data_IF_644906169744
#
_entry.id   IF_644906169744
#
_cell.length_a   1.000
_cell.length_b   1.000
_cell.length_c   1.000
_cell.angle_alpha   90.00
_cell.angle_beta   90.00
_cell.angle_gamma   90.00
#
_symmetry.space_group_name_H-M   'P 1'
#
loop_
_entity.id
_entity.type
_entity.pdbx_description
1 polymer ?
#
# COMPACT_ATOMS: atom_id res chain seq x y z
N UNK A 1 11.96 -23.13 -39.50
CA UNK A 1 12.55 -22.22 -38.66
C UNK A 1 12.40 -21.24 -37.58
N UNK A 2 12.12 -21.75 -36.10
CA UNK A 2 11.15 -21.05 -34.97
C UNK A 2 11.43 -19.47 -34.79
N UNK A 3 10.40 -18.98 -34.63
CA UNK A 3 9.91 -17.81 -34.13
C UNK A 3 10.69 -17.57 -32.06
N UNK A 4 11.47 -18.40 -32.08
CA UNK A 4 12.00 -17.81 -30.90
C UNK A 4 12.79 -17.11 -29.98
N UNK A 5 13.73 -16.08 -31.13
CA UNK A 5 15.00 -15.81 -30.34
C UNK A 5 14.61 -14.23 -30.70
N UNK A 6 13.31 -13.35 -30.78
CA UNK A 6 13.75 -12.18 -31.09
C UNK A 6 13.00 -11.47 -29.90
N UNK A 7 12.69 -11.58 -28.46
CA UNK A 7 11.90 -11.51 -27.29
C UNK A 7 12.89 -11.50 -26.45
N UNK A 8 14.32 -11.71 -26.51
CA UNK A 8 15.76 -12.32 -25.45
C UNK A 8 16.46 -10.60 -25.08
N UNK A 9 16.39 -9.67 -25.67
CA UNK A 9 17.17 -8.53 -25.86
C UNK A 9 17.06 -7.20 -25.14
N UNK A 10 15.61 -6.95 -24.69
CA UNK A 10 15.35 -5.31 -23.75
C UNK A 10 15.22 -6.01 -21.97
N UNK A 11 16.16 -6.93 -21.84
CA UNK A 11 16.00 -6.76 -19.98
C UNK A 11 17.30 -7.10 -19.84
N UNK A 12 18.34 -6.06 -20.76
CA UNK A 12 19.65 -6.51 -20.04
C UNK A 12 19.47 -5.23 -18.47
N UNK A 13 19.30 -6.01 -17.52
CA UNK A 13 19.14 -5.57 -16.57
C UNK A 13 20.18 -4.63 -16.52
N UNK A 14 19.85 -3.36 -16.12
CA UNK A 14 20.77 -2.01 -15.40
C UNK A 14 21.34 -2.43 -13.75
N UNK A 15 22.41 -2.74 -13.56
CA UNK A 15 23.49 -3.34 -12.63
C UNK A 15 22.54 -1.84 -11.58
N UNK A 16 22.03 -2.90 -10.56
CA UNK A 16 21.33 -2.44 -9.44
C UNK A 16 22.61 -1.67 -9.07
N UNK A 17 22.85 -0.74 -8.64
CA UNK A 17 23.96 -0.13 -7.60
C UNK A 17 23.31 -0.61 -6.56
N UNK A 18 24.31 -1.46 -5.93
CA UNK A 18 24.20 -1.69 -4.43
C UNK A 18 23.79 -0.36 -3.22
N UNK A 19 22.28 -0.83 -3.17
CA UNK A 19 21.77 -0.57 -2.20
C UNK A 19 22.55 -0.16 -1.33
N UNK A 20 23.35 1.64 -1.13
CA UNK A 20 23.54 1.72 0.38
C UNK A 20 23.13 1.47 1.63
N UNK A 21 24.22 0.60 2.32
CA UNK A 21 23.87 -0.10 3.11
C UNK A 21 22.77 0.37 4.58
N UNK A 22 21.67 0.04 4.71
CA UNK A 22 21.17 1.05 5.61
C UNK A 22 21.33 1.30 7.07
N UNK A 23 20.89 2.95 7.46
CA UNK A 23 21.92 3.28 8.30
C UNK A 23 21.31 2.05 9.62
N UNK A 24 22.39 1.84 10.50
CA UNK A 24 22.37 1.10 11.59
C UNK A 24 21.36 1.59 12.52
N UNK A 25 20.62 0.59 12.71
CA UNK A 25 19.19 0.57 13.90
C UNK A 25 19.85 0.58 15.10
N UNK A 26 20.66 1.09 15.34
CA UNK A 26 21.01 1.27 16.62
C UNK A 26 19.95 2.50 18.10
N UNK A 27 19.54 1.65 18.98
CA UNK A 27 18.98 2.34 19.73
C UNK A 27 18.37 3.77 20.20
N UNK A 28 17.05 3.37 20.14
CA UNK A 28 16.59 4.15 20.97
C UNK A 28 16.20 5.61 21.64
N UNK A 29 17.10 6.32 20.58
CA UNK A 29 17.47 7.72 21.03
C UNK A 29 16.67 8.28 19.60
N UNK A 30 15.36 8.63 19.52
CA UNK A 30 14.12 9.37 19.05
C UNK A 30 14.82 10.89 18.89
N UNK A 31 14.66 11.34 17.84
CA UNK A 31 14.08 12.85 17.47
C UNK A 31 13.43 13.44 18.62
N UNK A 32 13.92 14.12 19.25
CA UNK A 32 13.22 15.15 19.80
C UNK A 32 11.25 15.58 18.23
N UNK A 33 10.45 15.56 19.23
CA UNK A 33 9.09 16.10 18.02
C UNK A 33 9.38 17.34 17.33
N UNK A 34 9.71 18.06 18.15
CA UNK A 34 10.63 19.29 17.89
C UNK A 34 11.40 19.69 16.74
N UNK A 35 12.58 18.55 16.79
CA UNK A 35 13.80 18.17 15.80
C UNK A 35 12.80 17.91 14.43
N UNK A 36 11.84 16.81 14.60
CA UNK A 36 11.38 16.43 13.35
C UNK A 36 10.44 17.38 12.84
N UNK A 37 9.68 18.41 13.23
CA UNK A 37 8.83 19.57 12.75
C UNK A 37 10.32 20.51 12.11
N UNK A 38 11.21 20.48 12.82
CA UNK A 38 12.26 21.27 11.90
C UNK A 38 13.01 21.01 10.73
N UNK A 39 13.03 19.51 10.89
CA UNK A 39 13.21 18.40 9.77
C UNK A 39 12.20 19.09 8.75
N UNK A 40 11.12 18.29 8.55
CA UNK A 40 9.89 18.89 7.60
C UNK A 40 9.93 20.52 7.46
N UNK A 41 9.88 21.15 8.07
CA UNK A 41 10.13 22.52 7.29
C UNK A 41 11.35 23.00 6.53
N UNK A 42 12.21 22.08 6.96
CA UNK A 42 13.48 22.13 5.97
C UNK A 42 13.52 21.42 4.75
N UNK A 43 12.32 20.54 4.82
CA UNK A 43 12.33 19.39 3.39
C UNK A 43 11.38 20.56 2.47
N UNK A 44 10.85 21.12 3.48
CA UNK A 44 9.81 22.05 2.62
C UNK A 44 10.14 23.26 1.88
N UNK A 45 11.16 24.03 2.73
CA UNK A 45 12.19 24.84 1.89
C UNK A 45 12.62 24.77 1.01
N UNK A 46 13.43 22.89 1.27
CA UNK A 46 14.28 22.57 0.02
C UNK A 46 13.36 22.04 -1.30
N UNK A 47 12.03 21.75 -1.01
CA UNK A 47 11.23 21.63 -2.55
C UNK A 47 10.91 23.02 -2.72
N UNK A 48 10.47 23.82 -2.36
CA UNK A 48 10.26 25.02 -2.82
C UNK A 48 11.54 25.88 -3.36
N UNK A 49 12.84 25.58 -3.16
CA UNK A 49 13.24 25.92 -4.17
C UNK A 49 14.17 24.74 -5.28
N UNK A 50 13.41 23.48 -5.20
CA UNK A 50 13.49 22.63 -5.94
C UNK A 50 12.41 22.72 -7.35
N UNK A 51 11.33 23.95 -6.79
CA UNK A 51 10.10 24.12 -8.14
C UNK A 51 10.81 25.27 -8.76
N UNK A 52 11.44 26.41 -7.71
CA UNK A 52 12.31 27.56 -8.63
C UNK A 52 13.49 27.21 -9.36
N UNK A 53 14.07 26.21 -8.63
CA UNK A 53 14.97 25.98 -9.71
C UNK A 53 14.63 25.24 -11.16
N UNK A 54 12.97 24.28 -11.26
CA UNK A 54 13.03 23.85 -12.09
C UNK A 54 12.19 24.63 -13.10
N UNK A 55 11.35 25.79 -12.72
CA UNK A 55 11.11 26.97 -13.42
C UNK A 55 11.78 27.80 -14.16
N UNK A 56 13.12 27.63 -13.46
CA UNK A 56 13.99 28.18 -14.62
C UNK A 56 14.91 27.48 -15.12
N UNK A 57 14.95 25.81 -14.81
CA UNK A 57 15.40 24.88 -16.13
C UNK A 57 14.42 25.15 -17.44
N UNK A 58 13.32 25.14 -17.34
CA UNK A 58 11.89 25.19 -18.36
C UNK A 58 12.06 26.55 -18.82
N UNK A 59 12.73 27.86 -18.77
CA UNK A 59 12.70 28.94 -19.17
C UNK A 59 11.19 29.60 -18.54
N UNK A 60 10.54 29.08 -17.72
CA UNK A 60 9.47 30.08 -17.39
C UNK A 60 9.90 31.05 -16.58
N UNK A 61 11.05 30.98 -15.98
CA UNK A 61 11.49 32.40 -14.77
C UNK A 61 12.97 32.53 -15.07
N UNK A 62 13.81 33.20 -14.54
CA UNK A 62 14.68 33.84 -14.78
C UNK A 62 15.67 33.84 -13.70
N UNK A 63 17.11 33.35 -13.35
CA UNK A 63 18.03 33.64 -12.46
C UNK A 63 18.31 34.27 -11.62
N UNK A 64 18.03 35.43 -12.67
CA UNK A 64 18.00 37.18 -12.10
C UNK A 64 17.06 37.76 -11.54
N UNK A 65 15.88 37.02 -11.68
CA UNK A 65 14.50 37.45 -10.80
C UNK A 65 14.41 36.43 -10.26
N UNK A 66 14.14 35.49 -9.99
CA UNK A 66 14.80 34.56 -8.54
C UNK A 66 15.49 34.39 -7.46
N UNK A 67 16.81 35.30 -7.86
CA UNK A 67 18.26 35.52 -7.16
C UNK A 67 17.68 36.10 -5.60
N UNK A 68 16.43 36.88 -5.14
CA UNK A 68 16.53 37.29 -3.74
C UNK A 68 16.11 36.46 -3.19
N UNK A 69 14.70 35.10 -4.31
CA UNK A 69 14.22 34.49 -3.57
C UNK A 69 15.25 33.06 -2.87
N UNK A 70 16.39 33.12 -4.08
CA UNK A 70 17.38 32.00 -3.74
C UNK A 70 18.15 32.11 -2.30
N UNK A 71 18.56 33.53 -2.62
CA UNK A 71 19.52 33.85 -1.24
C UNK A 71 18.30 33.91 0.33
N UNK A 72 17.67 34.17 0.18
CA UNK A 72 16.49 34.12 1.41
C UNK A 72 16.44 32.82 1.66
N UNK A 73 15.51 31.77 0.53
CA UNK A 73 15.63 30.49 1.05
C UNK A 73 17.08 29.78 1.35
N UNK A 74 18.10 29.89 1.23
CA UNK A 74 19.58 29.78 1.49
C UNK A 74 19.78 30.27 2.67
N UNK A 75 19.32 30.79 3.18
CA UNK A 75 19.57 31.81 4.60
C UNK A 75 18.95 30.77 5.59
N UNK A 76 17.61 30.86 5.37
CA UNK A 76 16.20 30.20 6.17
C UNK A 76 16.71 28.80 6.36
N UNK A 77 16.69 28.06 5.43
CA UNK A 77 17.59 26.53 5.40
C UNK A 77 18.50 26.93 6.71
N UNK A 78 19.73 27.60 5.99
CA UNK A 78 20.76 27.65 7.32
C UNK A 78 20.62 27.88 8.20
N UNK A 79 19.58 28.78 8.72
CA UNK A 79 18.55 29.33 10.44
C UNK A 79 18.47 28.05 10.56
N UNK A 80 17.64 26.76 9.95
CA UNK A 80 17.27 25.37 10.46
C UNK A 80 17.60 24.88 11.10
N UNK A 81 19.13 24.67 9.85
CA UNK A 81 19.89 23.66 10.39
C UNK A 81 20.73 23.76 11.94
N UNK A 82 21.31 25.27 11.85
CA UNK A 82 21.81 25.93 12.86
C UNK A 82 20.73 25.16 14.24
N UNK A 83 19.82 25.52 14.11
CA UNK A 83 18.53 25.49 15.11
C UNK A 83 18.31 23.84 15.70
N UNK A 84 18.67 22.86 14.30
CA UNK A 84 18.63 21.48 15.28
C UNK A 84 20.09 21.23 15.33
N UNK A 85 20.99 21.64 15.06
CA UNK A 85 22.29 21.11 15.63
C UNK A 85 22.63 21.81 16.95
N UNK A 86 21.94 22.77 17.60
CA UNK A 86 21.69 23.17 18.80
C UNK A 86 21.10 22.23 19.69
N UNK A 87 20.25 21.76 19.35
CA UNK A 87 19.13 21.08 19.65
C UNK A 87 19.73 19.77 19.95
N UNK A 88 20.58 19.12 19.38
CA UNK A 88 20.84 17.33 19.01
C UNK A 88 22.01 17.63 20.21
N UNK A 89 21.63 17.32 21.18
CA UNK A 89 22.79 17.13 22.48
C UNK A 89 22.96 15.38 22.49
N UNK A 90 22.67 14.92 21.70
CA UNK A 90 22.71 13.35 21.35
C UNK A 90 23.97 12.91 20.54
N UNK A 91 24.36 12.11 20.82
CA UNK A 91 25.61 11.42 19.29
C UNK A 91 25.40 10.63 18.80
N UNK A 92 24.10 9.29 18.83
CA UNK A 92 23.93 8.00 17.96
C UNK A 92 23.18 9.06 16.33
N UNK A 93 22.68 10.05 16.70
CA UNK A 93 21.96 10.10 15.31
C UNK A 93 22.62 11.48 14.67
N UNK A 94 24.08 11.81 15.12
CA UNK A 94 24.45 12.60 14.22
C UNK A 94 25.14 12.37 13.39
N UNK A 95 25.27 11.32 12.81
CA UNK A 95 25.75 10.94 11.46
C UNK A 95 24.54 10.81 10.42
N UNK A 96 22.85 10.93 10.59
CA UNK A 96 22.18 11.04 9.68
C UNK A 96 21.89 12.46 9.52
N UNK A 97 22.18 13.17 10.86
CA UNK A 97 22.15 15.14 10.09
C UNK A 97 23.70 15.61 9.62
N UNK A 98 24.52 15.18 9.57
CA UNK A 98 25.76 15.26 9.22
C UNK A 98 25.60 15.07 8.04
N UNK A 99 25.55 13.93 7.03
CA UNK A 99 24.87 13.20 6.07
C UNK A 99 24.08 14.21 5.50
N UNK A 100 22.89 14.67 6.13
CA UNK A 100 22.20 16.14 5.14
C UNK A 100 22.62 17.23 5.29
N UNK A 101 23.84 17.97 6.33
CA UNK A 101 24.36 18.70 6.06
C UNK A 101 25.45 18.96 5.09
N UNK A 102 26.45 17.67 5.00
CA UNK A 102 27.40 17.69 3.90
C UNK A 102 26.76 17.12 2.79
N UNK A 103 25.80 17.23 2.76
CA UNK A 103 24.78 17.38 1.00
C UNK A 103 24.56 18.53 0.74
N UNK A 104 24.18 19.59 2.13
CA UNK A 104 23.48 20.75 2.13
C UNK A 104 24.80 21.82 1.58
N UNK A 105 26.31 21.51 2.60
CA UNK A 105 27.22 22.41 1.82
C UNK A 105 27.70 22.39 0.53
N UNK A 106 27.40 21.00 0.23
CA UNK A 106 28.08 20.29 -1.57
C UNK A 106 26.88 21.43 -2.44
N UNK A 107 25.49 21.77 -1.91
CA UNK A 107 24.85 22.36 -2.63
C UNK A 107 25.41 24.01 -2.76
N UNK A 108 25.81 24.09 -1.24
CA UNK A 108 26.26 25.65 -1.04
C UNK A 108 27.23 26.08 -2.11
N UNK A 109 28.16 25.02 -2.27
CA UNK A 109 29.26 25.41 -3.05
C UNK A 109 28.97 25.09 -4.65
N UNK A 110 27.80 25.12 -5.07
CA UNK A 110 27.46 25.21 -6.71
C UNK A 110 27.53 26.70 -6.80
N UNK A 111 27.67 27.20 -8.12
CA UNK A 111 27.97 28.30 -8.60
C UNK A 111 26.60 29.20 -8.54
N UNK A 112 25.33 28.65 -9.05
CA UNK A 112 23.80 29.32 -8.60
C UNK A 112 23.47 29.38 -7.62
N UNK A 113 23.81 28.47 -6.23
CA UNK A 113 23.30 28.98 -4.98
C UNK A 113 24.39 29.82 -4.21
N UNK A 114 25.52 29.94 -5.31
CA UNK A 114 26.59 31.01 -4.09
C UNK A 114 26.50 32.10 -4.56
N UNK A 115 26.25 32.24 -6.04
CA UNK A 115 26.03 33.34 -6.52
C UNK A 115 24.73 33.45 -7.68
N UNK A 116 23.67 33.59 -7.26
CA UNK A 116 22.17 33.57 -8.46
C UNK A 116 22.64 35.19 -9.19
N UNK A 117 23.02 35.96 -8.84
CA UNK A 117 23.17 36.98 -9.81
C UNK A 117 24.04 36.68 -10.94
N UNK A 118 25.34 35.96 -10.85
CA UNK A 118 26.34 35.76 -12.05
C UNK A 118 25.77 35.43 -13.05
N UNK A 119 26.27 35.55 -14.46
CA UNK A 119 25.27 35.10 -15.51
C UNK A 119 26.51 33.92 -16.14
N UNK A 120 25.47 32.79 -16.36
CA UNK A 120 26.08 31.41 -17.20
C UNK A 120 25.71 31.49 -18.31
N UNK A 121 26.29 30.94 -19.13
CA UNK A 121 26.10 30.25 -20.51
C UNK A 121 24.56 29.13 -20.21
N UNK A 122 24.30 28.75 -21.40
CA UNK A 122 22.72 28.15 -20.74
C UNK A 122 23.23 26.26 -20.67
N UNK A 123 24.40 26.24 -21.42
CA UNK A 123 24.65 24.48 -20.77
C UNK A 123 25.50 24.66 -19.64
N UNK A 124 26.27 25.87 -19.17
CA UNK A 124 26.59 25.52 -17.62
C UNK A 124 25.30 25.83 -16.54
N UNK A 125 24.69 26.57 -16.90
CA UNK A 125 23.47 26.60 -16.24
C UNK A 125 22.39 25.51 -16.18
N UNK A 126 22.60 24.98 -17.09
CA UNK A 126 21.40 23.64 -17.21
C UNK A 126 22.44 22.48 -16.40
N UNK A 127 23.89 22.00 -16.63
CA UNK A 127 24.72 21.21 -15.94
C UNK A 127 24.69 21.50 -13.97
N UNK A 128 24.70 22.84 -13.50
CA UNK A 128 24.63 23.09 -12.84
C UNK A 128 23.36 23.31 -11.39
N UNK A 129 22.16 23.01 -12.76
CA UNK A 129 21.01 22.76 -12.18
C UNK A 129 20.36 21.43 -12.07
N UNK A 130 20.99 20.42 -13.24
CA UNK A 130 21.03 18.97 -12.81
C UNK A 130 21.53 18.39 -11.94
N UNK A 131 23.12 19.11 -11.46
CA UNK A 131 23.90 18.79 -10.03
C UNK A 131 23.34 18.87 -8.73
N UNK A 132 22.51 20.68 -9.03
CA UNK A 132 21.55 20.83 -7.37
C UNK A 132 20.31 19.74 -7.45
N UNK A 133 19.54 19.52 -8.30
CA UNK A 133 18.45 18.38 -8.28
C UNK A 133 18.29 17.02 -8.34
N UNK A 134 19.82 17.06 -8.54
CA UNK A 134 20.53 15.56 -7.60
C UNK A 134 20.80 15.35 -6.82
N UNK A 135 21.67 16.38 -5.83
CA UNK A 135 21.31 16.93 -4.09
C UNK A 135 20.11 17.24 -3.69
N UNK A 136 19.17 18.25 -4.15
CA UNK A 136 17.70 18.25 -3.59
C UNK A 136 17.07 17.07 -3.37
N UNK A 137 17.10 16.20 -4.62
CA UNK A 137 16.42 14.95 -3.81
C UNK A 137 17.40 14.04 -3.33
N UNK A 138 18.45 13.54 -2.69
CA UNK A 138 19.22 13.17 -1.87
C UNK A 138 18.62 13.75 -0.57
N UNK A 139 18.24 15.15 -0.54
CA UNK A 139 18.43 16.05 0.85
C UNK A 139 16.79 15.27 1.62
N UNK A 140 15.98 15.51 0.06
CA UNK A 140 14.09 14.93 0.50
C UNK A 140 14.20 13.91 0.83
N UNK A 141 15.02 12.73 0.08
CA UNK A 141 15.02 11.69 0.81
C UNK A 141 15.38 11.09 2.17
N UNK A 142 16.61 11.76 2.72
CA UNK A 142 16.98 11.54 3.44
C UNK A 142 16.51 12.01 4.80
N UNK A 143 15.72 13.38 4.79
CA UNK A 143 14.69 13.85 5.49
C UNK A 143 13.58 12.92 6.19
N UNK A 144 12.86 12.51 4.70
CA UNK A 144 11.80 11.72 4.39
C UNK A 144 12.06 10.45 5.16
N UNK A 145 12.71 10.14 5.33
CA UNK A 145 13.10 8.42 5.53
C UNK A 145 13.43 8.69 7.04
N UNK A 146 13.65 10.19 7.61
CA UNK A 146 13.62 10.63 9.36
C UNK A 146 12.39 10.26 9.84
N UNK A 147 11.54 10.88 9.46
CA UNK A 147 10.34 11.77 9.43
C UNK A 147 9.17 10.82 9.17
N UNK A 148 9.02 10.61 7.87
CA UNK A 148 8.12 10.06 7.53
C UNK A 148 7.79 8.43 8.63
N UNK A 149 8.67 7.57 9.27
CA UNK A 149 7.70 6.42 10.09
C UNK A 149 6.94 7.29 11.15
N UNK A 150 7.61 8.30 11.67
CA UNK A 150 6.80 8.50 12.94
C UNK A 150 5.08 9.46 12.34
N UNK A 151 5.92 9.69 11.72
CA UNK A 151 4.27 10.54 10.58
C UNK A 151 3.27 9.22 10.67
N UNK A 152 3.64 8.01 9.35
CA UNK A 152 2.81 6.78 9.57
C UNK A 152 2.00 6.43 10.86
N UNK A 153 2.94 6.21 12.12
CA UNK A 153 2.84 5.43 13.34
C UNK A 153 1.78 6.77 13.80
N UNK A 154 1.65 8.26 13.77
CA UNK A 154 0.71 8.81 13.94
C UNK A 154 -0.54 8.85 13.48
N UNK A 155 -0.32 8.18 11.91
CA UNK A 155 -1.99 7.84 11.28
C UNK A 155 -2.60 6.61 11.75
N UNK A 156 -1.37 5.41 12.38
CA UNK A 156 -1.63 4.26 12.31
C UNK A 156 -2.45 4.27 13.60
N UNK A 157 -2.00 4.88 14.55
CA UNK A 157 -2.72 5.31 16.00
C UNK A 157 -4.21 5.71 16.10
N UNK A 158 -4.38 6.49 14.64
CA UNK A 158 -5.88 6.91 14.75
C UNK A 158 -6.24 6.44 13.62
N UNK A 159 -6.06 5.24 13.35
CA UNK A 159 -6.72 4.59 12.13
C UNK A 159 -7.04 3.08 13.03
N UNK A 160 -8.75 2.65 12.51
CA UNK A 160 -9.37 1.35 12.96
C UNK A 160 -8.33 0.36 12.48
N UNK A 161 -7.98 -0.43 13.47
CA UNK A 161 -8.06 -1.96 12.82
C UNK A 161 -8.13 -2.37 11.72
N UNK A 162 -8.08 -3.21 10.77
CA UNK A 162 -8.33 -3.45 9.12
C UNK A 162 -8.45 -2.31 8.73
N UNK A 163 -8.34 -1.00 8.97
CA UNK A 163 -8.17 -0.01 7.99
C UNK A 163 -6.74 0.04 7.31
N UNK A 164 -6.44 0.22 5.98
CA UNK A 164 -5.15 0.68 5.83
C UNK A 164 -4.80 1.73 5.09
N UNK A 165 -3.33 2.51 5.44
CA UNK A 165 -3.36 3.77 4.32
C UNK A 165 -2.03 3.79 3.09
N UNK A 166 -2.85 4.13 2.09
CA UNK A 166 -2.34 4.57 0.77
C UNK A 166 -1.30 5.54 0.89
N UNK A 167 0.01 4.37 1.12
CA UNK A 167 1.49 5.04 1.26
C UNK A 167 1.76 5.91 0.06
N UNK A 168 1.98 5.77 -1.31
CA UNK A 168 2.09 6.46 -2.20
C UNK A 168 1.41 7.45 -2.06
N UNK A 169 -0.08 7.83 -2.09
CA UNK A 169 -1.16 8.93 -1.89
C UNK A 169 -0.64 9.68 -1.30
N UNK A 170 -0.81 9.11 0.07
CA UNK A 170 -0.20 10.41 1.38
C UNK A 170 0.94 10.89 1.26
N UNK A 171 1.96 10.21 0.65
CA UNK A 171 3.26 10.73 1.14
C UNK A 171 4.52 11.78 -0.50
N UNK A 172 2.73 11.91 -1.92
CA UNK A 172 3.38 11.84 -2.77
C UNK A 172 3.96 13.39 -2.68
N UNK A 173 3.25 14.45 -1.78
CA UNK A 173 3.53 15.44 -1.34
C UNK A 173 4.90 15.46 -0.96
N UNK A 174 5.49 14.53 0.34
CA UNK A 174 6.50 14.93 0.78
C UNK A 174 7.62 14.15 -0.12
N UNK A 175 7.46 13.40 -0.53
CA UNK A 175 8.14 12.60 -1.66
C UNK A 175 7.88 12.21 -3.19
N UNK A 176 8.07 13.68 -3.63
CA UNK A 176 7.45 13.49 -5.30
C UNK A 176 7.98 11.91 -6.19
N UNK A 177 8.80 11.29 -5.88
CA UNK A 177 9.66 10.18 -6.52
C UNK A 177 9.60 9.38 -5.68
N UNK A 178 8.79 8.49 -7.48
CA UNK A 178 8.10 7.05 -6.91
C UNK A 178 8.84 6.05 -6.38
N UNK A 179 10.18 6.41 -6.81
CA UNK A 179 11.45 5.67 -6.88
C UNK A 179 12.06 5.17 -5.25
N UNK A 180 11.98 6.72 -4.81
CA UNK A 180 12.06 7.08 -2.99
C UNK A 180 11.37 6.41 -2.34
N UNK A 181 9.99 6.86 -2.90
CA UNK A 181 8.74 5.92 -1.71
C UNK A 181 8.78 4.39 -1.89
N UNK A 182 9.17 3.71 -2.76
CA UNK A 182 9.63 2.32 -2.32
C UNK A 182 10.58 1.71 -1.92
N UNK A 183 11.54 2.47 -1.74
CA UNK A 183 12.98 2.34 -1.01
C UNK A 183 12.57 2.76 0.44
N UNK A 184 11.71 3.71 0.79
CA UNK A 184 11.19 3.56 2.11
C UNK A 184 10.35 2.28 2.81
N UNK A 185 9.35 2.04 1.85
CA UNK A 185 8.64 1.27 2.08
C UNK A 185 9.15 -0.20 2.67
N UNK A 186 10.32 -0.30 1.36
CA UNK A 186 11.20 -1.34 1.41
C UNK A 186 12.01 -1.47 2.99
N UNK A 187 12.51 -0.40 2.83
CA UNK A 187 13.26 -0.16 4.36
C UNK A 187 12.39 -0.05 5.81
N UNK A 188 11.26 0.21 5.91
CA UNK A 188 10.23 0.35 6.98
C UNK A 188 9.95 -1.41 6.49
N UNK A 189 9.76 -2.41 5.43
CA UNK A 189 9.43 -3.49 5.80
C UNK A 189 10.74 -4.41 6.29
N UNK A 190 11.69 -3.97 6.32
CA UNK A 190 13.13 -4.69 7.26
C UNK A 190 13.16 -3.69 8.46
N UNK A 191 12.59 -3.04 8.80
CA UNK A 191 12.81 -2.31 9.98
C UNK A 191 11.49 -2.67 11.09
N UNK A 192 11.09 -4.08 11.71
CA UNK A 192 10.04 -3.83 11.89
C UNK A 192 9.51 -3.17 13.66
N UNK A 193 10.87 -2.42 14.16
CA UNK A 193 10.59 -1.93 15.14
C UNK A 193 10.24 0.14 14.39
N UNK A 194 10.49 0.35 13.58
CA UNK A 194 9.60 1.55 12.79
C UNK A 194 8.58 1.74 12.75
N UNK A 195 7.87 1.16 12.84
CA UNK A 195 6.27 0.66 12.79
C UNK A 195 5.28 0.39 14.00
N UNK A 196 4.83 1.09 14.78
CA UNK A 196 4.37 0.34 16.18
C UNK A 196 2.41 -0.16 15.22
N UNK A 197 2.34 -0.95 15.28
CA UNK A 197 0.74 -1.14 14.85
C UNK A 197 0.79 -1.57 13.19
N UNK A 198 1.67 -1.35 12.32
CA UNK A 198 2.17 -1.49 10.93
C UNK A 198 2.28 -2.63 10.34
N UNK A 199 1.51 -3.38 9.58
CA UNK A 199 1.58 -4.58 8.42
C UNK A 199 1.57 -3.88 7.01
N UNK A 200 3.14 -3.70 7.12
CA UNK A 200 3.39 -3.18 5.07
C UNK A 200 2.85 -4.27 4.09
N UNK A 201 2.65 -3.63 2.89
CA UNK A 201 2.37 -4.42 1.80
C UNK A 201 3.11 -3.64 0.65
N UNK A 202 4.33 -4.23 0.39
CA UNK A 202 5.68 -3.11 0.15
C UNK A 202 5.07 -3.29 -1.71
N UNK A 203 4.69 -4.13 -2.37
CA UNK A 203 3.96 -4.48 -3.41
C UNK A 203 3.15 -3.54 -3.94
N UNK A 204 2.22 -3.10 -3.11
CA UNK A 204 0.69 -2.10 -3.03
C UNK A 204 1.29 -0.70 -2.36
N UNK A 205 2.08 -0.72 -1.64
CA UNK A 205 2.46 0.55 -0.87
C UNK A 205 0.97 0.77 0.15
N UNK A 206 0.16 -0.36 0.26
CA UNK A 206 -0.56 -0.25 1.69
C UNK A 206 0.22 -0.75 2.69
N UNK A 207 -0.10 0.27 3.66
CA UNK A 207 0.05 -0.08 5.40
C UNK A 207 -1.15 -0.38 6.10
N UNK A 208 -1.18 -1.46 6.36
CA UNK A 208 -2.28 -2.09 7.38
C UNK A 208 -2.54 -1.80 8.54
N UNK A 209 -3.38 -1.84 9.52
CA UNK A 209 -3.31 -1.57 10.80
C UNK A 209 -3.61 -2.24 11.55
N UNK A 210 -3.19 -3.13 12.47
CA UNK A 210 -3.32 -3.82 13.83
C UNK A 210 -3.22 -3.90 15.00
N UNK A 211 -4.61 -4.09 15.57
CA UNK A 211 -3.95 -4.31 17.19
C UNK A 211 -2.73 -4.43 18.08
N UNK A 212 -2.61 -3.38 18.81
CA UNK A 212 -1.12 -3.50 19.36
C UNK A 212 -1.73 -4.44 20.87
N UNK A 213 -2.53 -4.28 20.95
CA UNK A 213 -3.58 -5.29 22.26
C UNK A 213 -3.49 -7.01 21.98
N UNK A 214 -2.26 -7.64 22.09
CA UNK A 214 -2.29 -9.32 22.08
C UNK A 214 -3.89 -10.28 21.76
N UNK A 215 -4.70 -9.56 23.10
CA UNK A 215 -5.89 -10.32 23.02
C UNK A 215 -6.78 -9.68 22.12
N UNK A 216 -6.85 -8.74 21.99
CA UNK A 216 -7.64 -8.25 20.49
C UNK A 216 -7.46 -8.79 19.23
N UNK A 217 -6.08 -8.87 19.12
CA UNK A 217 -5.62 -9.87 18.04
C UNK A 217 -6.06 -11.34 17.58
N UNK A 218 -5.99 -12.22 18.80
CA UNK A 218 -5.97 -13.18 19.73
C UNK A 218 -8.04 -13.25 19.43
N UNK A 219 -8.76 -12.33 19.81
CA UNK A 219 -9.85 -12.43 19.44
C UNK A 219 -10.38 -12.31 17.84
N UNK A 220 -9.88 -11.32 17.34
CA UNK A 220 -10.27 -11.34 15.67
C UNK A 220 -9.81 -13.03 15.12
N UNK A 221 -8.81 -13.98 15.65
CA UNK A 221 -8.42 -15.26 14.95
C UNK A 221 -9.92 -16.03 15.60
N UNK A 222 -10.62 -15.89 16.63
CA UNK A 222 -11.65 -16.67 17.39
C UNK A 222 -13.13 -16.13 16.68
N UNK A 223 -13.34 -14.93 15.91
CA UNK A 223 -14.37 -14.33 15.52
C UNK A 223 -14.14 -15.09 13.68
N UNK A 224 -13.16 -14.86 13.54
CA UNK A 224 -12.75 -15.07 12.10
C UNK A 224 -13.31 -16.89 11.89
N UNK A 225 -12.73 -17.80 12.85
CA UNK A 225 -12.74 -19.00 13.39
C UNK A 225 -14.55 -19.42 13.33
N UNK A 226 -15.53 -18.54 13.98
CA UNK A 226 -16.49 -18.74 14.52
C UNK A 226 -17.55 -18.31 13.07
N UNK A 227 -17.03 -17.07 12.67
CA UNK A 227 -17.47 -17.20 11.05
C UNK A 227 -17.64 -18.18 10.32
N UNK A 228 -16.24 -18.63 10.34
CA UNK A 228 -15.64 -19.93 9.17
C UNK A 228 -16.90 -21.00 9.88
N UNK A 229 -16.90 -21.75 10.89
CA UNK A 229 -17.67 -22.33 11.15
C UNK A 229 -19.27 -21.88 11.15
N UNK A 230 -19.49 -21.14 11.77
CA UNK A 230 -20.88 -20.65 10.93
C UNK A 230 -21.29 -20.72 9.83
N UNK A 231 -20.55 -20.02 8.89
CA UNK A 231 -20.55 -20.62 7.69
C UNK A 231 -21.29 -21.91 6.94
N UNK A 232 -19.92 -22.60 7.54
CA UNK A 232 -19.77 -23.76 7.06
C UNK A 232 -20.97 -24.43 7.15
N UNK A 233 -21.63 -24.02 8.86
CA UNK A 233 -23.31 -24.93 8.59
C UNK A 233 -24.15 -24.37 8.18
N UNK A 234 -23.82 -23.25 7.68
CA UNK A 234 -25.06 -22.76 7.03
C UNK A 234 -25.15 -23.24 5.76
N UNK A 235 -23.84 -23.58 4.97
CA UNK A 235 -23.88 -24.03 3.76
C UNK A 235 -24.14 -25.46 3.71
N UNK A 236 -23.62 -26.28 4.58
CA UNK A 236 -24.24 -27.71 5.01
C UNK A 236 -25.65 -28.10 4.69
N UNK A 237 -26.15 -27.11 6.11
CA UNK A 237 -28.07 -26.93 5.98
C UNK A 237 -28.43 -26.31 5.27
N UNK A 238 -27.99 -25.96 3.89
CA UNK A 238 -28.71 -25.01 3.11
C UNK A 238 -29.83 -26.07 2.05
N UNK A 239 -29.39 -27.08 2.67
CA UNK A 239 -30.36 -28.41 1.67
C UNK A 239 -31.69 -28.50 2.36
N UNK A 240 -31.69 -28.01 3.95
CA UNK A 240 -32.80 -28.14 5.03
C UNK A 240 -34.22 -27.39 4.28
N UNK A 241 -33.84 -26.56 3.51
CA UNK A 241 -34.62 -25.06 2.99
C UNK A 241 -35.92 -26.05 1.80
N UNK A 242 -35.44 -27.07 1.47
CA UNK A 242 -36.16 -27.76 0.18
C UNK A 242 -37.24 -28.36 0.97
N UNK A 243 -37.20 -28.88 2.29
CA UNK A 243 -38.72 -29.89 3.21
C UNK A 243 -39.84 -28.92 3.56
N UNK A 244 -40.82 -29.53 3.45
CA UNK A 244 -42.09 -29.10 3.38
C UNK A 244 -42.51 -28.68 4.95
N UNK A 245 -41.85 -29.06 5.89
CA UNK A 245 -42.05 -29.24 7.34
C UNK A 245 -41.29 -28.94 8.35
N UNK A 246 -40.35 -27.89 8.05
CA UNK A 246 -39.31 -27.57 9.15
C UNK A 246 -39.34 -26.27 9.95
N UNK A 247 -39.23 -26.92 11.43
CA UNK A 247 -38.64 -26.27 12.19
C UNK A 247 -37.24 -26.88 12.67
N UNK A 248 -36.31 -25.69 12.65
CA UNK A 248 -34.81 -25.95 12.89
C UNK A 248 -34.54 -25.47 14.19
N UNK A 249 -34.32 -26.62 15.00
CA UNK A 249 -33.47 -26.53 16.44
C UNK A 249 -32.24 -25.79 16.71
N UNK A 250 -31.85 -24.64 16.53
CA UNK A 250 -30.22 -24.42 16.91
C UNK A 250 -30.35 -24.25 18.93
N UNK A 251 -29.53 -25.52 19.30
CA UNK A 251 -29.23 -25.97 20.98
C UNK A 251 -30.62 -25.63 21.52
N UNK A 252 -31.29 -24.66 21.86
CA UNK A 252 -31.97 -24.56 22.59
C UNK A 252 -33.62 -23.79 21.89
N UNK A 253 -32.87 -23.10 21.09
CA UNK A 253 -34.14 -22.27 19.97
C UNK A 253 -34.92 -22.92 18.67
N UNK A 254 -36.33 -22.95 18.98
CA UNK A 254 -36.92 -23.83 17.35
C UNK A 254 -37.41 -22.25 17.04
N UNK A 255 -36.56 -22.05 15.66
CA UNK A 255 -36.73 -21.05 14.97
C UNK A 255 -37.39 -21.74 13.45
N UNK A 256 -38.65 -21.29 13.19
CA UNK A 256 -39.26 -21.42 12.21
C UNK A 256 -38.33 -21.00 11.05
N UNK A 257 -38.03 -21.85 10.06
CA UNK A 257 -37.42 -21.68 8.12
C UNK A 257 -38.38 -21.79 7.83
N UNK A 258 -38.22 -20.34 7.02
CA UNK A 258 -39.14 -20.20 5.81
C UNK A 258 -38.96 -21.40 4.68
N UNK A 259 -39.88 -22.45 4.42
CA UNK A 259 -39.94 -23.22 3.31
C UNK A 259 -39.91 -22.84 2.32
N UNK A 260 -39.04 -23.06 0.96
CA UNK A 260 -38.71 -21.87 -0.08
C UNK A 260 -39.26 -22.65 -1.31
N UNK A 261 -40.86 -23.09 -1.50
CA UNK A 261 -40.89 -23.12 -2.86
C UNK A 261 -39.78 -23.94 -3.88
N UNK A 262 -39.59 -24.76 -4.31
CA UNK A 262 -38.34 -24.81 -5.83
C UNK A 262 -37.35 -24.19 -5.10
N UNK A 263 -36.80 -24.54 -3.60
CA UNK A 263 -35.35 -24.69 -3.28
C UNK A 263 -34.70 -25.49 -4.54
N UNK A 264 -33.52 -24.91 -5.29
CA UNK A 264 -32.53 -26.34 -5.85
C UNK A 264 -32.15 -27.36 -5.21
N UNK A 265 -32.18 -27.07 -4.17
CA UNK A 265 -30.89 -27.84 -3.50
C UNK A 265 -31.34 -28.98 -2.61
N UNK A 266 -31.47 -30.20 -3.05
CA UNK A 266 -31.84 -31.41 -2.31
C UNK A 266 -30.98 -31.92 -1.43
N UNK A 267 -31.59 -32.68 -0.18
CA UNK A 267 -31.31 -33.26 1.27
C UNK A 267 -30.03 -34.49 0.62
N UNK A 268 -30.57 -35.23 -0.64
CA UNK A 268 -29.77 -35.99 -0.98
C UNK A 268 -28.07 -35.62 -1.72
N UNK A 269 -28.16 -34.27 -1.48
CA UNK A 269 -26.64 -33.24 -2.45
C UNK A 269 -25.72 -32.93 -1.16
N UNK A 270 -26.54 -33.24 0.38
CA UNK A 270 -25.73 -32.12 1.38
C UNK A 270 -24.10 -32.70 0.86
N UNK A 271 -23.50 -34.04 1.18
CA UNK A 271 -22.26 -34.32 0.60
C UNK A 271 -21.17 -33.85 -0.39
N UNK A 272 -21.95 -33.60 -1.51
CA UNK A 272 -21.92 -32.95 -3.00
C UNK A 272 -21.33 -31.22 -1.98
N UNK A 273 -22.26 -30.57 -1.57
CA UNK A 273 -22.45 -29.05 -1.14
C UNK A 273 -21.34 -29.21 -0.25
N UNK A 274 -21.11 -29.80 0.72
CA UNK A 274 -20.10 -29.70 1.34
C UNK A 274 -18.37 -30.29 0.57
N UNK A 275 -18.93 -31.05 0.41
CA UNK A 275 -17.17 -31.37 -0.75
C UNK A 275 -16.82 -30.15 -1.75
N UNK A 276 -18.20 -29.62 -2.30
CA UNK A 276 -17.92 -27.94 -3.22
C UNK A 276 -17.19 -26.87 -2.46
N UNK A 277 -18.14 -26.82 -1.09
CA UNK A 277 -17.50 -25.77 -0.72
C UNK A 277 -16.18 -25.88 0.46
N UNK A 278 -15.71 -27.37 0.48
CA UNK A 278 -13.95 -27.58 0.87
C UNK A 278 -13.38 -27.11 -0.39
N UNK A 279 -13.93 -27.31 -1.47
CA UNK A 279 -12.86 -27.24 -2.65
C UNK A 279 -13.04 -25.73 -3.22
N UNK A 280 -13.83 -24.90 -3.03
CA UNK A 280 -13.59 -23.39 -2.78
C UNK A 280 -12.88 -23.05 -2.12
N UNK A 281 -12.93 -23.89 -0.94
CA UNK A 281 -11.85 -22.72 0.05
C UNK A 281 -10.50 -22.87 -0.30
N UNK A 282 -10.00 -24.28 -0.46
CA UNK A 282 -8.90 -24.92 -1.51
C UNK A 282 -8.49 -23.63 -2.96
N UNK A 283 -9.29 -23.90 -3.62
CA UNK A 283 -9.38 -23.25 -4.72
C UNK A 283 -8.41 -21.62 -4.11
N UNK A 284 -9.07 -21.08 -3.06
CA UNK A 284 -8.79 -19.80 -2.68
C UNK A 284 -7.61 -19.98 -2.64
N UNK A 285 -7.50 -21.10 -1.20
CA UNK A 285 -5.57 -21.01 -0.57
C UNK A 285 -4.58 -20.93 -1.83
N UNK A 286 -5.61 -21.80 -2.66
CA UNK A 286 -4.33 -22.07 -3.60
C UNK A 286 -3.62 -20.74 -4.55
N UNK A 287 -4.97 -20.17 -4.97
CA UNK A 287 -5.01 -18.87 -5.94
C UNK A 287 -3.36 -17.95 -4.66
N UNK A 288 -4.10 -17.78 -3.34
CA UNK A 288 -3.46 -16.65 -2.70
C UNK A 288 -1.76 -17.32 -2.75
N UNK A 289 -1.64 -18.54 -2.11
CA UNK A 289 -0.29 -19.26 -2.24
C UNK A 289 0.17 -19.09 -3.71
N UNK A 290 0.35 -19.31 -4.94
CA UNK A 290 0.55 -18.77 -6.07
C UNK A 290 0.85 -17.12 -6.16
N UNK A 291 -0.42 -16.41 -5.75
CA UNK A 291 0.47 -14.82 -5.63
C UNK A 291 1.41 -14.46 -4.90
N UNK A 292 1.52 -15.25 -3.74
CA UNK A 292 2.55 -15.33 -2.48
C UNK A 292 4.02 -15.34 -3.29
N UNK A 293 4.14 -17.04 -3.68
CA UNK A 293 4.96 -17.30 -4.69
C UNK A 293 5.40 -16.19 -6.03
N UNK A 294 4.70 -15.81 -6.86
CA UNK A 294 5.08 -14.89 -7.66
C UNK A 294 5.46 -13.73 -7.03
N UNK A 295 4.77 -13.34 -6.25
CA UNK A 295 5.71 -12.31 -5.65
C UNK A 295 7.22 -12.09 -5.17
N UNK A 296 7.41 -13.43 -4.17
CA UNK A 296 8.60 -13.70 -4.02
C UNK A 296 9.83 -13.50 -5.20
N UNK A 297 9.27 -14.32 -6.18
CA UNK A 297 9.99 -14.21 -7.51
C UNK A 297 10.70 -12.90 -8.32
N UNK A 298 9.21 -11.42 -8.18
CA UNK A 298 9.70 -10.86 -8.44
C UNK A 298 11.00 -9.66 -7.64
N UNK A 299 10.39 -9.90 -6.00
CA UNK A 299 10.73 -9.47 -5.17
C UNK A 299 12.71 -9.99 -4.74
N UNK A 300 13.14 -11.15 -5.39
CA UNK A 300 14.17 -12.21 -5.29
C UNK A 300 14.14 -12.64 -4.04
N UNK A 301 13.29 -12.16 -2.51
CA UNK A 301 13.80 -12.70 -1.56
C UNK A 301 12.04 -13.45 -1.17
N UNK A 302 12.52 -14.55 -0.47
CA UNK A 302 11.19 -15.56 -0.07
C UNK A 302 10.09 -14.64 1.20
N UNK A 303 9.20 -14.45 1.02
CA UNK A 303 9.03 -13.80 2.17
C UNK A 303 8.40 -14.69 3.74
N UNK A 304 9.34 -14.57 4.45
CA UNK A 304 9.20 -15.16 5.70
C UNK A 304 7.98 -14.42 6.59
N UNK A 305 7.21 -15.70 6.67
CA UNK A 305 6.29 -15.64 7.54
C UNK A 305 6.47 -16.02 8.98
N UNK A 306 7.15 -15.30 9.90
CA UNK A 306 6.75 -15.60 11.79
C UNK A 306 5.32 -16.64 11.94
N UNK A 307 5.06 -17.41 12.72
CA UNK A 307 4.13 -17.62 13.10
C UNK A 307 3.56 -17.34 14.02
N UNK A 308 3.94 -15.74 15.13
CA UNK A 308 3.69 -15.12 15.79
C UNK A 308 3.03 -13.90 15.14
N UNK A 309 3.56 -13.86 13.62
CA UNK A 309 3.16 -12.70 13.19
C UNK A 309 1.53 -13.25 12.83
N UNK A 310 0.92 -14.45 12.34
CA UNK A 310 -0.45 -14.36 12.14
C UNK A 310 -1.50 -14.09 12.30
N UNK A 311 -1.32 -13.66 13.89
CA UNK A 311 -2.27 -12.83 14.76
C UNK A 311 -2.81 -11.34 14.09
N UNK A 312 -1.69 -10.67 14.19
CA UNK A 312 -1.18 -9.91 13.51
C UNK A 312 -2.01 -9.30 11.83
N UNK A 313 -1.43 -10.20 11.08
CA UNK A 313 -2.17 -10.80 10.00
C UNK A 313 -3.85 -10.39 9.95
N UNK A 314 -3.78 -11.18 10.36
CA UNK A 314 -5.51 -11.95 11.11
C UNK A 314 -5.84 -10.64 10.90
N UNK A 315 -5.73 -9.89 12.15
CA UNK A 315 -6.39 -9.12 12.69
C UNK A 315 -6.18 -7.47 11.64
N UNK A 316 -4.91 -7.26 10.73
CA UNK A 316 -4.87 -6.50 9.74
C UNK A 316 -5.87 -6.37 8.84
N UNK A 317 -5.68 -7.77 8.39
CA UNK A 317 -6.63 -7.97 6.93
C UNK A 317 -8.30 -8.49 7.43
N UNK A 318 -8.64 -8.57 8.64
CA UNK A 318 -10.16 -9.14 9.04
C UNK A 318 -11.32 -8.97 8.13
N UNK A 319 -11.26 -7.55 7.74
CA UNK A 319 -12.34 -7.41 6.86
C UNK A 319 -12.25 -7.92 5.36
N UNK A 320 -10.79 -8.36 5.19
CA UNK A 320 -10.77 -8.90 3.69
C UNK A 320 -10.95 -10.05 3.79
N UNK A 321 -10.46 -10.72 4.93
CA UNK A 321 -10.89 -11.96 4.95
C UNK A 321 -12.31 -12.55 4.77
N UNK A 322 -12.97 -11.53 5.90
CA UNK A 322 -14.25 -12.26 5.95
C UNK A 322 -15.06 -11.56 4.65
N UNK A 323 -14.83 -11.43 3.65
CA UNK A 323 -15.58 -10.25 2.11
C UNK A 323 -14.82 -11.87 1.26
N UNK A 324 -13.78 -12.38 1.90
CA UNK A 324 -13.57 -13.65 1.09
C UNK A 324 -14.14 -14.57 1.18
N UNK A 325 -14.63 -15.38 2.45
CA UNK A 325 -15.58 -15.95 3.07
C UNK A 325 -16.74 -15.94 2.04
N UNK A 326 -17.47 -14.25 1.92
CA UNK A 326 -18.68 -14.30 1.93
C UNK A 326 -18.80 -14.58 0.20
N UNK A 327 -17.72 -13.61 -0.52
CA UNK A 327 -17.97 -13.96 -1.95
C UNK A 327 -17.14 -16.01 -2.20
N UNK A 328 -16.93 -16.57 -1.78
CA UNK A 328 -16.86 -18.21 -1.48
C UNK A 328 -18.25 -18.51 -1.31
N UNK A 329 -19.06 -18.35 -0.63
CA UNK A 329 -20.37 -18.35 -0.66
C UNK A 329 -21.25 -18.16 -1.83
N UNK A 330 -20.76 -16.96 -2.03
CA UNK A 330 -21.57 -16.62 -3.06
C UNK A 330 -20.95 -17.36 -4.50
N UNK A 331 -19.98 -17.65 -4.65
CA UNK A 331 -19.01 -18.65 -5.69
C UNK A 331 -19.76 -19.90 -5.69
N UNK A 332 -20.06 -20.36 -4.66
CA UNK A 332 -20.54 -21.55 -4.30
C UNK A 332 -22.32 -21.96 -4.74
N UNK A 333 -22.91 -20.80 -4.46
CA UNK A 333 -24.71 -20.60 -4.80
C UNK A 333 -24.66 -20.36 -6.20
N UNK A 334 -23.95 -19.62 -6.42
CA UNK A 334 -23.65 -18.79 -7.98
C UNK A 334 -23.65 -20.50 -9.41
N UNK A 335 -22.45 -21.10 -8.82
CA UNK A 335 -22.25 -22.46 -9.12
C UNK A 335 -23.17 -23.14 -9.57
N UNK A 336 -24.38 -23.48 -8.28
CA UNK A 336 -25.32 -24.48 -7.82
C UNK A 336 -26.07 -24.23 -9.00
N UNK A 337 -26.47 -23.12 -8.59
CA UNK A 337 -27.74 -22.34 -9.23
C UNK A 337 -27.70 -22.38 -10.79
N UNK A 338 -26.41 -22.08 -11.48
CA UNK A 338 -26.01 -21.92 -12.94
C UNK A 338 -26.37 -23.72 -13.43
N UNK A 339 -25.47 -24.21 -12.78
CA UNK A 339 -25.06 -25.49 -12.97
C UNK A 339 -26.22 -26.84 -12.60
N UNK A 340 -27.05 -26.74 -11.50
CA UNK A 340 -27.59 -27.47 -10.62
C UNK A 340 -26.72 -27.69 -9.77
N UNK A 341 -27.54 -27.94 -8.44
CA UNK A 341 -26.42 -28.70 -7.80
C UNK A 341 -26.41 -29.53 -7.54
N UNK A 342 -26.87 -31.09 -8.46
CA UNK A 342 -26.28 -32.12 -8.97
C UNK A 342 -25.12 -32.21 -9.42
N UNK A 343 -25.08 -31.21 -10.58
CA UNK A 343 -24.33 -31.05 -11.56
C UNK A 343 -22.50 -30.88 -10.90
N UNK A 344 -22.67 -29.86 -9.11
CA UNK A 344 -21.08 -30.02 -8.65
C UNK A 344 -20.31 -30.66 -8.46
N UNK A 345 -19.35 -30.49 -9.32
CA UNK A 345 -18.00 -31.92 -9.12
C UNK A 345 -16.89 -31.02 -7.92
N UNK A 346 -16.14 -31.40 -7.63
CA UNK A 346 -14.93 -30.79 -6.54
C UNK A 346 -14.14 -29.99 -7.59
N UNK A 347 -14.03 -30.81 -8.59
CA UNK A 347 -13.10 -29.46 -9.99
C UNK A 347 -13.63 -28.26 -9.97
N UNK A 348 -15.15 -28.15 -10.18
CA UNK A 348 -15.10 -26.88 -10.78
C UNK A 348 -15.46 -25.83 -9.80
N UNK A 349 -16.33 -26.61 -8.61
CA UNK A 349 -16.02 -25.54 -7.50
C UNK A 349 -14.69 -25.29 -6.84
N UNK A 350 -13.89 -26.24 -6.99
CA UNK A 350 -11.98 -25.60 -6.82
C UNK A 350 -11.60 -24.55 -7.52
N UNK A 351 -12.36 -24.59 -9.20
CA UNK A 351 -11.87 -23.34 -10.15
C UNK A 351 -12.33 -22.11 -10.20
N UNK A 352 -13.73 -22.24 -9.29
CA UNK A 352 -14.30 -20.91 -9.27
C UNK A 352 -13.91 -20.22 -7.66
N UNK A 353 -13.24 -21.14 -7.13
CA UNK A 353 -12.53 -20.80 -5.40
C UNK A 353 -11.48 -20.12 -5.82
N UNK A 354 -10.69 -20.79 -6.54
CA UNK A 354 -8.99 -20.26 -8.10
C UNK A 354 -9.64 -19.05 -8.65
N UNK A 355 -11.09 -18.28 -9.23
CA UNK A 355 -10.96 -17.83 -10.06
C UNK A 355 -11.83 -16.14 -9.22
N UNK A 356 -12.26 -16.49 -7.94
CA UNK A 356 -12.91 -15.66 -7.35
C UNK A 356 -12.44 -13.92 -7.20
N UNK A 357 -11.11 -14.12 -6.73
CA UNK A 357 -10.45 -13.18 -6.65
C UNK A 357 -9.81 -12.35 -7.95
N UNK A 358 -10.09 -12.90 -9.00
CA UNK A 358 -9.78 -12.21 -10.46
C UNK A 358 -10.83 -12.26 -10.50
N UNK A 359 -11.84 -12.55 -10.62
CA UNK A 359 -13.79 -12.09 -11.16
C UNK A 359 -13.99 -11.04 -10.37
N UNK A 360 -13.81 -11.15 -9.15
CA UNK A 360 -13.85 -9.40 -8.44
C UNK A 360 -13.41 -8.38 -8.63
N UNK A 361 -11.83 -8.91 -9.13
CA UNK A 361 -10.88 -7.49 -9.21
C UNK A 361 -11.59 -7.07 -11.04
N UNK A 362 -11.84 -7.82 -12.31
CA UNK A 362 -12.50 -7.40 -13.21
C UNK A 362 -13.55 -7.09 -13.42
N UNK A 363 -14.58 -7.22 -12.81
CA UNK A 363 -16.12 -6.87 -12.58
C UNK A 363 -15.90 -5.36 -11.46
N UNK A 364 -15.09 -5.00 -11.00
CA UNK A 364 -14.90 -3.83 -9.77
C UNK A 364 -14.49 -2.84 -10.73
N UNK A 365 -13.25 -3.03 -11.64
CA UNK A 365 -12.55 -2.29 -12.82
C UNK A 365 -13.47 -1.68 -13.63
N UNK A 366 -14.30 -3.05 -14.21
CA UNK A 366 -14.97 -2.74 -15.19
C UNK A 366 -16.46 -1.68 -15.05
N UNK A 367 -16.69 -2.44 -13.51
CA UNK A 367 -17.81 -0.61 -12.58
C UNK A 367 -17.70 0.06 -12.52
N UNK A 368 -16.22 0.71 -11.97
CA UNK A 368 -15.27 1.51 -12.30
C UNK A 368 -14.85 2.79 -13.46
N UNK A 369 -14.71 1.99 -14.51
CA UNK A 369 -14.55 2.48 -15.96
C UNK A 369 -16.16 2.56 -15.95
N UNK A 370 -17.49 2.17 -15.96
CA UNK A 370 -18.84 2.38 -16.24
C UNK A 370 -18.96 3.75 -15.89
N UNK A 371 -18.96 3.80 -14.27
CA UNK A 371 -19.38 4.32 -13.69
C UNK A 371 -18.65 6.16 -13.80
N UNK A 372 -17.49 6.06 -14.12
CA UNK A 372 -16.58 7.30 -14.74
C UNK A 372 -17.20 7.79 -16.16
N UNK A 373 -17.37 6.65 -17.41
CA UNK A 373 -18.12 6.84 -18.44
C UNK A 373 -19.04 7.59 -18.01
N UNK A 374 -19.92 7.12 -16.86
CA UNK A 374 -21.52 7.70 -16.93
C UNK A 374 -21.40 9.10 -16.07
N UNK A 375 -20.29 9.36 -15.28
CA UNK A 375 -19.95 10.41 -14.18
C UNK A 375 -19.56 11.90 -15.09
N UNK A 376 -18.89 11.03 -16.58
CA UNK A 376 -18.20 12.40 -17.66
C UNK A 376 -19.35 12.51 -18.77
N UNK A 377 -20.11 11.61 -18.86
CA UNK A 377 -21.72 11.89 -19.64
C UNK A 377 -22.21 12.40 -18.95
N UNK A 378 -22.82 12.89 -17.75
CA UNK A 378 -23.98 13.97 -16.74
C UNK A 378 -22.72 15.24 -16.76
N UNK A 379 -21.86 15.09 -16.28
CA UNK A 379 -21.01 16.36 -16.75
C UNK A 379 -20.90 17.10 -17.94
N UNK A 380 -20.83 16.41 -19.28
CA UNK A 380 -21.16 16.77 -20.50
C UNK A 380 -23.08 17.68 -20.48
N UNK A 381 -23.70 16.72 -19.98
CA UNK A 381 -25.01 16.85 -20.36
C UNK A 381 -25.45 18.11 -19.16
N UNK A 382 -24.51 18.37 -17.90
CA UNK A 382 -25.25 19.54 -17.19
C UNK A 382 -24.61 20.51 -17.94
N UNK A 383 -23.48 20.85 -18.41
CA UNK A 383 -22.53 22.00 -19.37
C UNK A 383 -23.36 22.92 -20.31
N UNK A 384 -23.75 21.70 -21.05
CA UNK A 384 -24.69 21.70 -22.05
C UNK A 384 -25.99 22.49 -21.99
N UNK A 385 -27.02 22.52 -20.99
CA UNK A 385 -28.20 23.07 -20.18
C UNK A 385 -27.20 24.07 -19.46
N UNK A 386 -26.51 24.84 -19.39
CA UNK A 386 -25.81 26.32 -18.69
C UNK A 386 -25.99 26.82 -19.69
N UNK A 387 -25.36 26.79 -21.06
CA UNK A 387 -25.51 27.45 -22.17
C UNK A 387 -26.47 27.76 -22.84
N UNK A 388 -27.51 27.03 -22.37
CA UNK A 388 -28.65 27.50 -22.93
C UNK A 388 -29.60 28.24 -22.23
#
# INVERSE_FOLDING_TARGET
MPFGDLMLGLFQGGKVDRAATPPSSGGNSEFTKEQREDLRVLRAEIQDLQEILNDISKGESTLALCSEYIKKTKQDIGAIFKKISETSKDSSRREDLRRIMDVWEQMESNPIIKNPQDSFSAEDQLHHMNMLNKRIKKIIYLISYLTIPERLNDWLAKARPGYYIPFHVIFEDELPSMEDRIKILDFLTFSPDALSGGLIHAGSGLVYRYSLSTWKRILSIAELLAIFILVTYLVYYSSILSLDNNSFQLLWWKIPLPYIESWPIEMNQQSTILLGWIAILFGIITHAAVGTVKRGQREGLPPIYATSDLSRYVNARFGLLVRKILLAVIGLFGLMFASGAGSVTPLNAFLVGYSLDSFVELFGTSLEQRSETLAVTLRKQLKLNEET
#
